data_IF_872215864735
#
_entry.id   IF_872215864735
#
_cell.length_a   1.000
_cell.length_b   1.000
_cell.length_c   1.000
_cell.angle_alpha   90.00
_cell.angle_beta   90.00
_cell.angle_gamma   90.00
#
_symmetry.space_group_name_H-M   'P 1'
#
loop_
_entity.id
_entity.type
_entity.pdbx_description
1 polymer ?
#
# COMPACT_ATOMS: atom_id res chain seq x y z
N UNK A 1 -4.40 -32.03 -12.65
CA UNK A 1 -4.60 -30.69 -13.02
C UNK A 1 -6.00 -30.13 -11.86
N UNK A 2 -5.53 -28.90 -11.20
CA UNK A 2 -6.50 -28.58 -10.33
C UNK A 2 -7.80 -28.20 -11.43
N UNK A 3 -8.76 -28.36 -10.68
CA UNK A 3 -10.12 -27.87 -11.62
C UNK A 3 -10.53 -27.04 -10.67
N UNK A 4 -10.20 -25.27 -11.03
CA UNK A 4 -10.32 -24.46 -10.36
C UNK A 4 -12.12 -23.72 -10.26
N UNK A 5 -12.77 -23.87 -9.28
CA UNK A 5 -14.58 -23.52 -9.08
C UNK A 5 -14.03 -22.30 -9.09
N UNK A 6 -15.01 -21.17 -10.20
CA UNK A 6 -14.98 -19.95 -10.25
C UNK A 6 -16.49 -19.58 -9.31
N UNK A 7 -16.50 -18.71 -8.34
CA UNK A 7 -17.34 -18.70 -7.29
C UNK A 7 -17.39 -17.31 -7.89
N UNK A 8 -18.64 -16.79 -8.94
CA UNK A 8 -19.48 -16.17 -8.93
C UNK A 8 -20.82 -15.06 -8.08
N UNK A 9 -20.34 -15.83 -6.92
CA UNK A 9 -21.26 -15.15 -6.07
C UNK A 9 -20.47 -13.71 -5.12
N UNK A 10 -18.75 -13.97 -5.51
CA UNK A 10 -18.11 -13.29 -4.48
C UNK A 10 -18.13 -11.89 -5.03
N UNK A 11 -17.76 -10.78 -3.97
CA UNK A 11 -16.60 -9.64 -4.64
C UNK A 11 -15.00 -10.21 -4.80
N UNK A 12 -14.34 -8.95 -5.40
CA UNK A 12 -12.84 -9.29 -5.36
C UNK A 12 -12.65 -8.15 -4.71
N UNK A 13 -12.06 -8.25 -3.71
CA UNK A 13 -11.19 -7.20 -2.66
C UNK A 13 -9.17 -7.58 -2.80
N UNK A 14 -8.81 -6.07 -2.44
CA UNK A 14 -7.19 -6.35 -2.40
C UNK A 14 -7.53 -6.57 -0.90
N UNK A 15 -6.51 -7.54 0.00
CA UNK A 15 -6.03 -7.75 1.34
C UNK A 15 -4.90 -6.54 1.65
N UNK A 16 -4.65 -6.06 3.31
CA UNK A 16 -3.86 -5.11 3.62
C UNK A 16 -2.25 -5.52 3.19
N UNK A 17 -2.44 -6.67 3.04
CA UNK A 17 -1.01 -7.15 2.25
C UNK A 17 -0.92 -6.77 1.27
N UNK A 18 -1.91 -7.28 0.34
CA UNK A 18 -1.81 -7.17 -0.97
C UNK A 18 -1.75 -5.77 -1.60
N UNK A 19 -2.36 -4.49 -0.83
CA UNK A 19 -1.89 -3.50 -0.80
C UNK A 19 -0.72 -3.21 -0.87
N UNK A 20 0.11 -3.46 0.65
CA UNK A 20 1.09 -2.85 1.10
C UNK A 20 2.20 -3.72 -0.66
N UNK A 21 2.02 -4.74 -0.57
CA UNK A 21 2.87 -5.50 -1.67
C UNK A 21 2.57 -4.65 -3.42
N UNK A 22 1.25 -3.66 -3.83
CA UNK A 22 1.55 -3.13 -4.59
C UNK A 22 2.21 -1.78 -4.41
N UNK A 23 1.89 -1.25 -3.48
CA UNK A 23 2.74 -0.12 -3.23
C UNK A 23 4.32 0.26 -2.66
N UNK A 24 4.88 -0.87 -2.19
CA UNK A 24 6.14 -0.60 -1.36
C UNK A 24 7.24 -0.68 -2.57
N UNK A 25 6.89 -1.04 -4.19
CA UNK A 25 7.74 -0.53 -4.92
C UNK A 25 7.64 0.04 -6.58
N UNK A 26 8.02 0.17 -7.08
CA UNK A 26 7.44 1.07 -8.46
C UNK A 26 7.81 0.07 -9.46
N UNK A 27 8.85 -0.86 -9.27
CA UNK A 27 8.88 -1.47 -10.35
C UNK A 27 7.98 -2.49 -10.93
N UNK A 28 7.90 -2.20 -13.01
CA UNK A 28 6.32 -3.12 -13.33
C UNK A 28 6.37 -4.41 -12.61
N UNK A 29 5.12 -4.94 -12.43
CA UNK A 29 5.37 -5.93 -12.32
C UNK A 29 3.34 -6.74 -12.14
N UNK A 30 3.16 -7.78 -12.82
CA UNK A 30 1.89 -7.63 -13.30
C UNK A 30 0.92 -7.97 -11.88
N UNK A 31 1.43 -8.49 -10.57
CA UNK A 31 0.79 -8.41 -9.84
C UNK A 31 0.33 -7.20 -9.25
N UNK A 32 1.49 -6.35 -8.96
CA UNK A 32 0.63 -5.04 -8.47
C UNK A 32 0.25 -4.31 -9.19
N UNK A 33 0.29 -4.30 -10.98
CA UNK A 33 -0.68 -3.58 -11.61
C UNK A 33 -2.10 -4.09 -11.42
N UNK A 34 -1.90 -5.32 -11.51
CA UNK A 34 -3.57 -5.79 -10.66
C UNK A 34 -4.36 -5.21 -9.86
N UNK A 35 -3.57 -5.37 -8.66
CA UNK A 35 -4.20 -4.78 -7.42
C UNK A 35 -4.07 -3.13 -7.68
N UNK A 36 -3.62 -2.29 -7.95
CA UNK A 36 -3.55 -0.97 -8.42
C UNK A 36 -4.64 -1.09 -8.92
N UNK A 37 -4.89 -1.35 -10.55
CA UNK A 37 -5.71 -1.13 -11.19
C UNK A 37 -7.69 -1.86 -10.43
N UNK A 38 -7.42 -3.01 -9.80
CA UNK A 38 -8.65 -3.22 -8.57
C UNK A 38 -9.32 -2.33 -7.75
N UNK A 39 -7.75 -1.20 -7.25
CA UNK A 39 -7.91 -0.09 -6.24
C UNK A 39 -9.07 1.08 -7.10
N UNK A 40 -9.10 1.35 -8.27
CA UNK A 40 -8.98 2.15 -9.16
C UNK A 40 -10.55 1.89 -9.76
N UNK A 41 -11.14 0.73 -8.78
CA UNK A 41 -12.64 0.38 -9.20
C UNK A 41 -13.51 1.53 -7.52
N UNK A 42 -14.51 2.35 -7.75
CA UNK A 42 -15.29 2.60 -7.07
C UNK A 42 -15.68 1.87 -5.88
N UNK A 43 -15.91 0.70 -6.18
CA UNK A 43 -16.77 -0.51 -5.17
C UNK A 43 -15.55 -1.84 -5.66
N UNK A 44 -15.54 -2.84 -5.20
CA UNK A 44 -14.99 -4.10 -5.31
C UNK A 44 -16.16 -4.84 -6.41
N UNK A 45 -15.25 -4.80 -7.73
CA UNK A 45 -16.42 -5.66 -8.69
C UNK A 45 -16.80 -7.05 -8.75
N UNK A 46 -17.99 -7.25 -8.85
CA UNK A 46 -18.54 -8.66 -8.53
C UNK A 46 -17.68 -9.91 -9.22
N UNK A 47 -16.96 -10.92 -8.65
CA UNK A 47 -15.97 -11.44 -9.28
C UNK A 47 -16.33 -12.51 -10.79
N UNK A 48 -16.06 -12.04 -11.76
CA UNK A 48 -16.42 -13.20 -12.91
C UNK A 48 -15.00 -12.96 -14.10
N UNK A 49 -15.08 -14.39 -14.90
CA UNK A 49 -14.04 -14.24 -15.64
C UNK A 49 -13.77 -13.03 -16.97
N UNK A 50 -14.88 -12.16 -16.87
CA UNK A 50 -14.63 -10.66 -17.13
C UNK A 50 -14.01 -9.83 -17.06
N UNK A 51 -14.14 -9.76 -15.37
CA UNK A 51 -13.38 -8.63 -14.61
C UNK A 51 -11.89 -9.55 -14.63
N UNK A 52 -11.64 -11.01 -14.43
CA UNK A 52 -9.93 -11.13 -14.18
C UNK A 52 -9.55 -10.84 -16.02
N UNK A 53 -9.94 -11.12 -17.18
CA UNK A 53 -9.47 -10.63 -17.80
C UNK A 53 -8.72 -9.34 -18.09
N UNK A 54 -10.13 -8.49 -18.19
CA UNK A 54 -9.98 -6.85 -17.55
C UNK A 54 -8.80 -6.11 -17.11
N UNK A 55 -8.66 -6.99 -15.52
CA UNK A 55 -7.46 -6.57 -14.68
C UNK A 55 -6.40 -6.82 -15.12
N UNK A 56 -6.13 -8.34 -15.26
CA UNK A 56 -5.30 -9.05 -15.52
C UNK A 56 -4.72 -9.01 -16.86
N UNK A 57 -4.97 -7.98 -18.00
CA UNK A 57 -5.21 -8.02 -19.52
C UNK A 57 -4.61 -9.54 -20.23
N UNK A 58 -4.84 -10.82 -19.13
CA UNK A 58 -5.09 -11.85 -19.76
C UNK A 58 -5.88 -12.65 -20.36
N UNK A 59 -5.97 -13.64 -21.22
CA UNK A 59 -6.63 -14.58 -21.38
C UNK A 59 -7.48 -15.06 -20.53
N UNK A 60 -8.55 -15.42 -20.95
CA UNK A 60 -9.19 -16.56 -19.70
C UNK A 60 -8.90 -17.32 -18.93
N UNK A 61 -8.04 -18.77 -19.17
CA UNK A 61 -7.45 -19.52 -18.76
C UNK A 61 -6.06 -19.04 -17.74
N UNK A 62 -5.21 -18.42 -18.37
CA UNK A 62 -4.40 -17.44 -17.64
C UNK A 62 -4.66 -16.72 -16.58
N UNK A 63 -5.45 -15.58 -16.99
CA UNK A 63 -6.54 -14.80 -16.03
C UNK A 63 -7.07 -15.25 -14.58
N UNK A 64 -7.60 -16.53 -14.65
CA UNK A 64 -7.98 -17.51 -13.79
C UNK A 64 -6.91 -17.82 -13.00
N UNK A 65 -5.68 -18.39 -13.30
CA UNK A 65 -4.77 -19.30 -13.01
C UNK A 65 -4.16 -17.85 -12.04
N UNK A 66 -3.80 -16.85 -12.63
CA UNK A 66 -3.02 -15.43 -11.99
C UNK A 66 -3.92 -15.10 -10.81
N UNK A 67 -4.98 -15.05 -11.14
CA UNK A 67 -6.19 -14.68 -9.70
C UNK A 67 -5.67 -15.56 -8.55
N UNK A 68 -5.96 -17.29 -9.20
CA UNK A 68 -5.34 -18.00 -7.82
C UNK A 68 -4.45 -17.74 -7.36
N UNK A 69 -3.23 -17.48 -8.40
CA UNK A 69 -2.09 -17.40 -7.58
C UNK A 69 -2.07 -16.23 -6.74
N UNK A 70 -2.23 -15.17 -7.06
CA UNK A 70 -2.58 -13.70 -5.93
C UNK A 70 -3.53 -14.30 -4.93
N UNK A 71 -4.54 -15.18 -4.69
CA UNK A 71 -5.51 -15.31 -3.99
C UNK A 71 -4.87 -16.39 -3.04
N UNK A 72 -3.92 -17.07 -3.42
CA UNK A 72 -2.97 -18.14 -2.79
C UNK A 72 -2.03 -17.44 -2.06
N UNK A 73 -1.39 -16.45 -2.56
CA UNK A 73 -0.02 -15.52 -1.57
C UNK A 73 -1.31 -14.75 -0.68
N UNK A 74 -2.21 -14.30 -0.83
CA UNK A 74 -2.66 -13.78 -0.02
C UNK A 74 -2.89 -12.42 -0.14
N UNK A 75 -2.95 -12.13 -1.61
CA UNK A 75 -3.10 -10.73 -1.83
C UNK A 75 -4.48 -10.30 -2.22
N UNK A 76 -4.92 -11.25 -2.50
CA UNK A 76 -6.67 -10.74 -3.05
C UNK A 76 -7.09 -11.81 -2.20
N UNK A 77 -8.61 -11.73 -1.67
CA UNK A 77 -9.53 -12.15 -1.36
C UNK A 77 -11.13 -12.08 -1.54
N UNK A 78 -11.67 -12.85 -2.23
CA UNK A 78 -13.31 -13.35 -2.24
C UNK A 78 -14.09 -12.71 -0.89
N UNK A 79 -14.66 -11.48 -1.00
CA UNK A 79 -15.79 -10.76 -0.38
C UNK A 79 -17.38 -11.29 -0.56
N UNK A 80 -18.37 -11.56 0.61
CA UNK A 80 -19.56 -11.98 0.81
C UNK A 80 -20.35 -10.25 0.34
N UNK A 81 -19.67 -9.24 0.81
CA UNK A 81 -20.19 -8.02 0.29
C UNK A 81 -19.69 -7.43 -0.45
N UNK A 82 -20.09 -6.50 -1.16
CA UNK A 82 -19.39 -5.17 -1.87
C UNK A 82 -18.94 -4.38 -0.51
N UNK A 83 -17.44 -4.10 -0.82
CA UNK A 83 -16.49 -2.93 -0.58
C UNK A 83 -16.73 -1.58 -1.13
N UNK A 84 -16.85 -0.40 -0.16
CA UNK A 84 -16.68 0.94 -1.37
C UNK A 84 -15.75 1.60 -0.98
N UNK A 85 -14.76 2.52 -1.87
CA UNK A 85 -14.11 3.58 -1.80
C UNK A 85 -14.31 4.61 -1.29
N UNK A 86 -13.67 5.15 0.07
CA UNK A 86 -13.82 5.87 0.88
C UNK A 86 -14.73 7.03 0.17
N UNK A 87 -15.66 7.72 0.77
CA UNK A 87 -16.32 8.88 -0.16
C UNK A 87 -16.00 10.09 0.78
N UNK A 88 -15.14 10.19 1.76
CA UNK A 88 -14.81 11.59 2.15
C UNK A 88 -13.75 11.76 1.48
N UNK A 89 -12.91 13.25 1.56
CA UNK A 89 -12.08 13.76 0.70
C UNK A 89 -11.07 13.23 1.71
N UNK A 90 -9.68 13.11 0.61
CA UNK A 90 -8.59 12.47 1.69
C UNK A 90 -8.19 13.13 2.69
N UNK A 91 -8.08 14.96 2.77
CA UNK A 91 -8.12 15.74 3.72
C UNK A 91 -8.91 15.47 5.24
N UNK A 92 -10.09 14.95 4.99
CA UNK A 92 -11.12 14.94 6.26
C UNK A 92 -11.08 12.74 6.92
N UNK A 93 -10.29 12.37 5.75
CA UNK A 93 -10.14 10.86 5.73
C UNK A 93 -8.88 11.04 6.44
N UNK A 94 -7.70 11.40 6.24
CA UNK A 94 -6.17 11.13 6.83
C UNK A 94 -5.42 11.46 8.10
N UNK A 95 -6.79 11.75 8.99
CA UNK A 95 -6.38 12.44 10.34
C UNK A 95 -6.39 10.73 11.27
N UNK A 96 -7.81 10.36 10.69
CA UNK A 96 -8.60 8.82 11.02
C UNK A 96 -7.68 7.81 10.68
N UNK A 97 -7.46 7.65 9.50
CA UNK A 97 -6.73 6.77 8.63
C UNK A 97 -5.35 6.19 9.43
N UNK A 98 -4.32 8.01 9.31
CA UNK A 98 -3.31 7.36 10.32
C UNK A 98 -2.70 7.43 11.11
N UNK A 99 -3.48 7.66 12.01
CA UNK A 99 -3.97 7.52 13.59
C UNK A 99 -3.82 5.87 14.03
N UNK A 100 -4.64 5.08 13.27
CA UNK A 100 -4.96 3.55 13.27
C UNK A 100 -3.51 2.71 12.58
N UNK A 101 -2.80 3.47 11.73
CA UNK A 101 -1.52 2.70 11.34
C UNK A 101 -0.36 3.29 12.25
N UNK A 102 -0.78 3.31 13.59
CA UNK A 102 0.35 3.50 14.84
C UNK A 102 -0.18 2.88 16.05
N UNK A 103 0.60 1.66 16.51
CA UNK A 103 0.69 1.82 18.30
C UNK A 103 0.20 2.79 18.86
N UNK A 104 1.13 3.90 18.72
CA UNK A 104 0.84 5.02 19.17
C UNK A 104 0.32 6.52 18.97
N UNK A 105 -0.92 6.12 17.78
CA UNK A 105 -1.44 6.37 17.07
C UNK A 105 -0.78 7.77 16.38
N UNK A 106 0.24 8.03 16.57
CA UNK A 106 1.13 8.91 15.80
C UNK A 106 1.33 8.47 13.98
N UNK A 107 0.91 9.36 12.86
CA UNK A 107 1.71 9.23 12.11
C UNK A 107 1.49 10.36 11.09
N UNK A 108 2.41 10.49 9.84
CA UNK A 108 2.27 11.68 8.98
C UNK A 108 2.08 10.92 7.62
N UNK A 109 1.64 11.44 6.39
CA UNK A 109 1.68 11.49 5.16
C UNK A 109 2.23 12.55 4.85
N UNK A 110 3.33 11.89 3.76
CA UNK A 110 4.18 13.16 3.16
C UNK A 110 4.19 12.72 1.39
N UNK A 111 4.81 13.95 0.75
CA UNK A 111 4.41 13.90 -0.53
C UNK A 111 6.01 13.62 -1.12
N UNK A 112 6.75 13.50 -2.10
CA UNK A 112 7.87 13.24 -2.52
C UNK A 112 8.70 14.48 -2.25
N UNK A 113 8.45 15.63 -2.18
CA UNK A 113 9.17 16.95 -2.23
C UNK A 113 9.49 17.31 -0.11
N UNK A 114 8.66 16.23 0.51
CA UNK A 114 8.87 16.54 1.77
C UNK A 114 7.87 17.53 2.32
N UNK A 115 6.28 18.01 1.40
CA UNK A 115 5.73 18.18 2.32
C UNK A 115 4.39 17.58 2.91
N UNK A 116 4.21 17.54 4.17
CA UNK A 116 2.30 16.27 4.30
C UNK A 116 1.53 16.75 4.03
N UNK A 117 0.74 16.09 3.71
CA UNK A 117 -0.58 16.15 3.35
C UNK A 117 -1.68 15.70 4.52
N UNK A 118 -1.37 14.90 5.41
CA UNK A 118 -1.68 14.93 6.77
C UNK A 118 -1.24 14.14 7.42
N UNK A 119 -1.66 14.64 9.45
CA UNK A 119 -0.99 13.75 10.06
C UNK A 119 -1.72 13.38 11.51
N UNK A 120 -1.49 12.80 12.06
CA UNK A 120 -2.10 12.51 13.96
C UNK A 120 -1.27 12.24 14.55
N UNK A 121 -1.24 12.61 16.27
CA UNK A 121 -0.37 12.70 16.81
C UNK A 121 0.77 13.22 17.08
N UNK A 122 1.41 13.87 16.12
CA UNK A 122 2.32 14.56 16.63
C UNK A 122 2.05 16.15 15.81
N UNK A 123 3.06 16.89 16.85
CA UNK A 123 2.50 18.53 16.90
C UNK A 123 2.87 18.75 15.37
N UNK A 124 2.57 19.89 15.09
CA UNK A 124 2.55 20.49 13.62
C UNK A 124 4.11 20.54 12.89
N UNK A 125 4.61 21.28 13.86
CA UNK A 125 6.64 21.81 13.88
C UNK A 125 6.81 20.04 13.24
N UNK A 126 6.78 19.17 14.01
CA UNK A 126 7.37 17.54 14.07
C UNK A 126 6.80 17.15 13.12
N UNK A 127 5.89 17.17 12.28
CA UNK A 127 5.24 16.65 11.39
C UNK A 127 5.72 17.25 10.58
N UNK A 128 6.38 19.00 9.89
CA UNK A 128 6.87 19.47 8.64
C UNK A 128 8.25 18.72 9.11
N UNK A 129 9.19 18.79 9.72
CA UNK A 129 10.33 18.10 9.88
C UNK A 129 10.27 17.10 9.52
N UNK A 130 9.78 16.38 10.10
CA UNK A 130 9.68 14.52 9.51
C UNK A 130 9.09 14.38 8.12
N UNK A 131 8.70 14.95 7.78
CA UNK A 131 8.29 14.90 5.96
C UNK A 131 9.35 15.23 5.34
N UNK A 132 9.80 16.59 5.68
CA UNK A 132 11.39 17.40 5.12
C UNK A 132 12.20 16.60 5.33
N UNK A 133 12.75 15.19 6.67
CA UNK A 133 13.69 13.90 6.84
C UNK A 133 13.44 12.75 5.64
N UNK A 134 12.12 13.01 5.63
CA UNK A 134 11.79 12.07 4.87
C UNK A 134 12.22 11.94 3.12
N UNK A 135 11.88 13.49 2.64
CA UNK A 135 12.58 13.76 1.48
C UNK A 135 14.31 13.22 1.37
N UNK A 136 14.71 13.69 2.60
CA UNK A 136 16.39 13.43 1.98
C UNK A 136 16.99 11.71 2.66
N UNK A 137 15.55 11.41 3.52
CA UNK A 137 15.92 9.97 3.60
C UNK A 137 15.65 9.10 2.07
N UNK A 138 15.45 9.81 1.00
CA UNK A 138 14.65 9.08 0.00
C UNK A 138 16.10 9.46 -0.70
N UNK A 139 16.86 10.42 -0.85
CA UNK A 139 17.79 10.76 -1.78
C UNK A 139 19.10 10.36 -1.38
N UNK A 140 19.01 9.85 0.19
CA UNK A 140 20.13 9.38 0.33
C UNK A 140 19.77 7.62 0.12
N UNK A 141 18.64 6.90 -0.29
CA UNK A 141 18.18 5.74 -0.69
C UNK A 141 18.75 5.73 -1.81
N UNK A 142 18.39 6.56 -2.70
CA UNK A 142 18.61 6.88 -4.37
C UNK A 142 19.92 6.68 -4.65
N UNK A 143 20.97 8.05 -3.70
CA UNK A 143 22.13 7.48 -4.30
C UNK A 143 23.22 5.99 -3.86
N UNK A 144 22.80 5.11 -2.70
CA UNK A 144 23.04 4.18 -2.39
C UNK A 144 22.65 3.01 -2.83
N UNK A 145 21.34 2.99 -3.96
CA UNK A 145 20.86 2.06 -4.34
C UNK A 145 21.37 0.70 -4.80
N UNK A 146 22.45 1.52 -5.45
CA UNK A 146 23.50 0.03 -6.08
C UNK A 146 24.11 -0.78 -4.49
N UNK A 147 24.55 -0.13 -3.64
CA UNK A 147 25.15 -0.89 -2.79
C UNK A 147 23.85 -1.47 -2.23
N UNK A 148 23.18 -1.05 -1.84
CA UNK A 148 21.67 -1.68 -1.14
C UNK A 148 21.14 -2.96 -1.88
N UNK A 149 20.52 -2.70 -2.92
CA UNK A 149 20.13 -3.53 -3.76
C UNK A 149 21.27 -4.39 -4.44
N UNK A 150 21.71 -4.15 -5.37
CA UNK A 150 22.28 -4.32 -6.35
C UNK A 150 23.86 -5.26 -5.48
N UNK A 151 24.99 -5.25 -4.73
CA UNK A 151 25.55 -5.19 -3.70
C UNK A 151 25.38 -6.34 -2.92
N UNK A 152 24.29 -5.88 -1.69
CA UNK A 152 24.04 -6.34 -0.12
C UNK A 152 22.49 -7.16 -0.54
N UNK A 153 21.93 -7.06 -1.42
CA UNK A 153 20.80 -8.11 -2.25
C UNK A 153 19.48 -7.41 -1.43
N UNK A 154 19.30 -6.11 -0.20
CA UNK A 154 18.02 -5.48 0.33
C UNK A 154 17.48 -4.77 -0.52
N UNK A 155 15.81 -5.32 -0.75
CA UNK A 155 14.77 -5.23 -1.26
C UNK A 155 14.16 -4.22 -0.70
N UNK A 156 14.38 -4.17 0.51
CA UNK A 156 13.27 -2.87 1.59
C UNK A 156 14.01 -1.81 1.07
N UNK A 157 12.45 -0.79 1.04
CA UNK A 157 13.44 0.72 1.10
C UNK A 157 12.72 1.69 2.25
N UNK A 158 12.67 0.65 3.44
CA UNK A 158 11.87 1.70 4.39
C UNK A 158 13.27 1.94 5.11
N UNK A 159 13.15 2.89 6.07
CA UNK A 159 14.17 3.48 6.91
C UNK A 159 13.41 3.58 8.54
N UNK A 160 14.18 3.09 9.59
CA UNK A 160 13.49 3.62 10.46
C UNK A 160 15.38 4.49 11.91
N UNK A 161 14.29 4.73 12.96
CA UNK A 161 15.13 4.84 14.29
C UNK A 161 14.45 3.56 14.99
N UNK A 162 15.33 2.64 15.60
CA UNK A 162 14.77 1.44 16.28
C UNK A 162 15.68 1.94 17.57
N UNK A 163 15.18 1.18 18.82
CA UNK A 163 15.78 1.07 20.17
C UNK A 163 16.46 -0.32 19.97
N UNK A 164 17.06 -0.11 21.42
CA UNK A 164 18.00 -1.34 21.41
C UNK A 164 17.46 -2.93 21.60
N UNK A 165 16.27 -2.95 21.56
CA UNK A 165 15.33 -4.54 21.30
C UNK A 165 15.03 -4.48 19.41
N UNK A 166 15.46 -3.83 18.88
CA UNK A 166 14.81 -3.62 17.31
C UNK A 166 13.44 -2.85 17.08
N UNK A 167 12.78 -2.33 17.85
CA UNK A 167 11.47 -1.77 17.83
C UNK A 167 11.70 -0.12 17.54
N UNK A 168 10.81 -0.09 16.76
CA UNK A 168 10.64 1.06 15.84
C UNK A 168 10.30 2.09 16.69
N UNK A 169 10.70 3.38 16.69
CA UNK A 169 10.85 4.58 17.60
C UNK A 169 9.77 5.58 16.24
N UNK A 170 10.54 5.27 15.07
CA UNK A 170 10.05 6.21 14.19
C UNK A 170 10.52 4.79 12.53
N UNK A 171 9.72 5.17 11.86
CA UNK A 171 9.86 4.81 10.73
C UNK A 171 9.26 5.10 9.25
N UNK A 172 9.82 4.95 8.01
CA UNK A 172 9.29 5.89 7.09
C UNK A 172 9.14 5.10 6.05
N UNK A 173 7.62 4.26 5.55
CA UNK A 173 8.00 3.76 4.44
C UNK A 173 7.24 4.49 2.94
N UNK A 174 8.34 4.47 1.86
CA UNK A 174 8.12 5.13 0.74
C UNK A 174 6.68 3.58 -0.04
N UNK A 175 5.33 4.90 -0.40
CA UNK A 175 4.42 4.07 -1.02
C UNK A 175 4.68 4.75 -2.49
N UNK A 176 3.87 3.53 -3.41
CA UNK A 176 3.82 4.35 -5.06
C UNK A 176 2.81 4.33 -5.08
N UNK A 177 2.02 5.05 -5.76
CA UNK A 177 0.85 5.16 -6.75
C UNK A 177 0.73 5.89 -7.86
N UNK A 178 0.54 5.13 -8.86
CA UNK A 178 0.83 5.64 -10.12
C UNK A 178 2.24 6.50 -10.07
N UNK A 179 2.71 7.48 -10.90
CA UNK A 179 3.28 8.03 -11.08
C UNK A 179 3.70 8.98 -9.45
N UNK A 180 3.36 9.02 -8.33
CA UNK A 180 3.58 9.57 -7.40
C UNK A 180 4.08 8.97 -6.07
N UNK A 181 5.32 9.27 -6.17
CA UNK A 181 5.58 8.38 -4.68
C UNK A 181 5.14 9.59 -2.71
N UNK A 182 5.25 9.00 -2.38
CA UNK A 182 4.59 9.13 -1.08
C UNK A 182 5.54 8.74 0.10
N UNK A 183 5.44 9.15 1.38
CA UNK A 183 6.12 8.59 2.63
C UNK A 183 5.23 8.27 3.78
N UNK A 184 5.25 7.31 4.01
CA UNK A 184 3.96 7.14 5.40
C UNK A 184 5.01 7.29 6.21
N UNK A 185 5.24 8.18 7.50
CA UNK A 185 5.97 8.18 8.32
C UNK A 185 5.07 7.79 9.72
N UNK A 186 5.54 7.00 10.38
CA UNK A 186 4.91 6.17 11.62
C UNK A 186 5.70 6.09 13.16
N UNK A 187 5.24 6.99 13.82
CA UNK A 187 5.81 6.95 15.09
C UNK A 187 5.49 5.46 16.20
N UNK A 188 6.52 4.73 17.06
CA UNK A 188 5.95 3.74 17.35
C UNK A 188 6.10 2.48 16.15
N UNK A 189 5.18 1.22 16.82
CA UNK A 189 5.15 0.05 15.85
C UNK A 189 4.44 0.04 14.54
N UNK A 190 4.57 -0.16 13.76
CA UNK A 190 3.92 0.26 12.17
C UNK A 190 2.54 -0.86 12.41
N UNK A 191 1.40 -0.64 12.15
CA UNK A 191 -0.05 -1.23 11.70
C UNK A 191 -0.38 -1.27 10.64
N UNK A 192 0.23 -1.57 9.07
CA UNK A 192 0.14 -1.63 8.29
C UNK A 192 -0.78 -2.71 7.92
N UNK A 193 -1.19 -3.65 8.91
CA UNK A 193 -2.20 -4.55 8.18
C UNK A 193 -3.20 -4.75 8.95
N UNK A 194 -3.64 -3.52 8.48
CA UNK A 194 -4.85 -3.05 8.89
C UNK A 194 -5.56 -2.47 8.30
N UNK A 195 -7.20 -2.52 8.07
CA UNK A 195 -8.43 -2.31 7.25
C UNK A 195 -8.04 -0.68 6.36
N UNK A 196 -7.50 0.22 7.38
CA UNK A 196 -7.54 1.35 7.18
C UNK A 196 -5.88 1.45 6.46
N UNK A 197 -5.27 0.98 6.24
CA UNK A 197 -4.03 1.01 5.27
C UNK A 197 -4.48 0.99 3.84
N UNK A 198 -5.69 -0.07 3.42
CA UNK A 198 -6.42 -0.33 2.26
C UNK A 198 -7.05 0.34 1.69
N UNK A 199 -7.65 1.45 2.45
CA UNK A 199 -8.61 2.65 2.60
C UNK A 199 -7.97 3.70 2.56
N UNK A 200 -6.39 4.11 2.72
CA UNK A 200 -5.79 5.18 2.73
C UNK A 200 -5.33 4.93 1.15
N UNK A 201 -4.83 3.68 0.61
CA UNK A 201 -4.07 3.80 -0.74
C UNK A 201 -5.46 3.72 -1.35
N UNK A 202 -6.73 3.15 -1.07
CA UNK A 202 -7.31 3.22 -2.34
C UNK A 202 -7.75 4.63 -2.47
N UNK A 203 -8.16 5.60 -1.40
CA UNK A 203 -8.15 7.03 -1.70
C UNK A 203 -7.16 7.89 -1.96
N UNK A 204 -6.21 7.24 -2.25
CA UNK A 204 -5.25 7.52 -3.05
C UNK A 204 -5.04 7.56 -4.51
N UNK A 205 -5.73 6.01 -5.05
CA UNK A 205 -5.51 6.04 -6.06
C UNK A 205 -7.12 6.62 -6.72
N UNK A 206 -8.15 7.07 -6.06
CA UNK A 206 -9.36 7.45 -6.77
C UNK A 206 -9.08 9.53 -7.25
#
# INVERSE_FOLDING_TARGET
MSEYILNENLYLGATPGGVYYAVQDNTPESGRDFIHKLLQYPQTPLFNTEVACEISNLKKKRALEFVHWLQEAGLIIGLEHSEQAPPETLERLLPQLLRTLSDEGKAVLAESRGLYLGSAGFPHEAAEELAALSANLTAVYARHKELLQGNLGYRQRAWGLIDASGNSEVGFWPIYIGQNRFTLIIGGIPQLNQPAFKQLVWALEM
#
